data_IF_948926394624
#
_entry.id   IF_948926394624
#
_cell.length_a   1.000
_cell.length_b   1.000
_cell.length_c   1.000
_cell.angle_alpha   90.00
_cell.angle_beta   90.00
_cell.angle_gamma   90.00
#
_symmetry.space_group_name_H-M   'P 1'
#
loop_
_entity.id
_entity.type
_entity.pdbx_description
1 polymer ?
#
# COMPACT_ATOMS: atom_id res chain seq x y z
N UNK A 1 6.81 26.73 -6.79
CA UNK A 1 7.13 27.07 -8.41
C UNK A 1 7.10 25.72 -9.80
N UNK A 2 7.13 25.87 -10.52
CA UNK A 2 7.43 25.68 -11.95
C UNK A 2 9.06 25.40 -11.80
N UNK A 3 9.68 24.01 -12.04
CA UNK A 3 11.45 23.78 -11.83
C UNK A 3 11.44 24.08 -13.55
N UNK A 4 10.42 23.45 -14.72
CA UNK A 4 10.47 23.59 -15.80
C UNK A 4 9.28 23.59 -16.81
N UNK A 5 9.37 23.55 -17.83
CA UNK A 5 7.82 23.70 -18.63
C UNK A 5 8.06 22.63 -19.56
N UNK A 6 6.87 22.19 -20.07
CA UNK A 6 7.05 21.22 -21.23
C UNK A 6 5.40 21.19 -21.67
N UNK A 7 5.36 22.44 -22.58
CA UNK A 7 4.24 22.61 -23.38
C UNK A 7 3.75 23.81 -22.63
N UNK A 8 2.50 23.44 -21.89
CA UNK A 8 1.57 24.57 -21.17
C UNK A 8 1.53 23.95 -19.87
N UNK A 9 2.13 22.84 -19.35
CA UNK A 9 2.08 22.54 -18.10
C UNK A 9 3.32 22.62 -17.40
N UNK A 10 3.40 23.44 -16.45
CA UNK A 10 4.36 23.91 -15.97
C UNK A 10 4.38 22.76 -14.44
N UNK A 11 5.92 21.97 -14.86
CA UNK A 11 5.97 20.61 -13.70
C UNK A 11 6.92 21.14 -12.92
N UNK A 12 5.60 20.86 -12.27
CA UNK A 12 6.51 21.00 -10.36
C UNK A 12 7.44 20.41 -9.93
N UNK A 13 7.97 20.28 -9.23
CA UNK A 13 9.07 19.08 -8.21
C UNK A 13 8.25 18.12 -7.85
N UNK A 14 6.95 18.49 -7.21
CA UNK A 14 5.80 17.51 -6.46
C UNK A 14 5.04 16.62 -7.97
N UNK A 15 5.09 17.50 -9.08
CA UNK A 15 3.93 16.26 -9.44
C UNK A 15 5.02 15.48 -10.14
N UNK A 16 6.69 15.74 -10.49
CA UNK A 16 7.50 14.48 -10.92
C UNK A 16 7.91 13.80 -9.90
N UNK A 17 7.45 13.76 -8.64
CA UNK A 17 7.35 12.82 -7.47
C UNK A 17 6.15 12.12 -7.43
N UNK A 18 5.09 12.94 -7.61
CA UNK A 18 3.97 12.09 -7.56
C UNK A 18 3.29 11.28 -8.67
N UNK A 19 4.28 11.68 -9.97
CA UNK A 19 3.92 10.61 -10.63
C UNK A 19 5.19 9.58 -10.81
N UNK A 20 6.28 9.79 -11.21
CA UNK A 20 7.20 9.03 -10.81
C UNK A 20 7.19 7.95 -9.58
N UNK A 21 6.26 8.46 -8.78
CA UNK A 21 6.23 7.09 -7.29
C UNK A 21 4.92 6.48 -7.66
N UNK A 22 4.18 7.29 -8.19
CA UNK A 22 2.81 6.42 -8.64
C UNK A 22 3.27 5.59 -9.96
N UNK A 23 3.55 5.73 -10.50
CA UNK A 23 4.09 4.46 -11.97
C UNK A 23 5.06 3.25 -11.06
N UNK A 24 5.99 3.93 -9.82
CA UNK A 24 7.08 2.85 -9.13
C UNK A 24 5.73 2.08 -8.72
N UNK A 25 4.66 2.80 -8.12
CA UNK A 25 3.98 1.60 -7.26
C UNK A 25 3.32 0.64 -8.02
N UNK A 26 2.80 1.17 -9.05
CA UNK A 26 1.68 0.19 -9.72
C UNK A 26 2.89 -0.96 -10.82
N UNK A 27 3.70 -0.21 -11.17
CA UNK A 27 4.41 -1.56 -11.69
C UNK A 27 5.10 -2.34 -10.31
N UNK A 28 5.65 -2.13 -9.82
CA UNK A 28 5.90 -2.86 -8.41
C UNK A 28 4.93 -4.03 -7.60
N UNK A 29 3.49 -2.85 -7.13
CA UNK A 29 2.72 -4.12 -6.75
C UNK A 29 2.41 -4.97 -7.91
N UNK A 30 2.16 -4.60 -9.02
CA UNK A 30 1.81 -5.29 -10.11
C UNK A 30 2.68 -6.86 -10.40
N UNK A 31 4.06 -6.74 -10.45
CA UNK A 31 5.18 -7.55 -10.39
C UNK A 31 4.79 -8.33 -9.23
N UNK A 32 4.86 -7.92 -7.49
CA UNK A 32 4.41 -8.80 -6.33
C UNK A 32 3.07 -9.65 -6.81
N UNK A 33 2.13 -9.00 -6.76
CA UNK A 33 1.07 -9.91 -7.68
C UNK A 33 1.30 -11.04 -8.17
N UNK A 34 1.65 -10.91 -9.12
CA UNK A 34 1.57 -11.98 -10.40
C UNK A 34 2.63 -12.55 -10.15
N UNK A 35 4.47 -12.36 -9.27
CA UNK A 35 4.76 -12.99 -8.40
C UNK A 35 3.59 -14.41 -7.42
N UNK A 36 3.24 -13.70 -6.55
CA UNK A 36 2.55 -14.55 -5.17
C UNK A 36 1.08 -15.23 -5.82
N UNK A 37 0.86 -14.97 -7.19
CA UNK A 37 -0.44 -15.57 -7.87
C UNK A 37 0.79 -16.74 -8.60
N UNK A 38 1.97 -16.64 -9.15
CA UNK A 38 2.29 -17.86 -9.99
C UNK A 38 2.79 -18.84 -8.66
N UNK A 39 3.05 -18.29 -7.42
CA UNK A 39 3.78 -19.05 -6.42
C UNK A 39 2.83 -20.13 -6.05
N UNK A 40 1.53 -20.23 -5.97
CA UNK A 40 0.60 -20.92 -5.59
C UNK A 40 0.02 -22.20 -6.33
N UNK A 41 0.56 -22.19 -7.41
CA UNK A 41 0.58 -22.94 -8.44
C UNK A 41 0.67 -24.61 -8.56
N UNK A 42 1.46 -24.83 -7.82
CA UNK A 42 2.27 -26.42 -7.76
C UNK A 42 1.29 -27.16 -6.80
N UNK A 43 0.85 -28.25 -7.24
CA UNK A 43 0.57 -29.10 -6.40
C UNK A 43 1.24 -30.18 -5.68
N UNK A 44 0.62 -30.94 -4.99
CA UNK A 44 1.32 -31.82 -3.63
C UNK A 44 2.85 -32.31 -4.43
N UNK A 45 3.56 -32.46 -5.55
CA UNK A 45 4.65 -33.77 -6.17
C UNK A 45 5.76 -33.25 -6.83
N UNK A 46 5.95 -31.53 -6.82
CA UNK A 46 7.12 -31.25 -7.50
C UNK A 46 8.48 -30.69 -6.74
N UNK A 47 9.44 -31.40 -6.27
CA UNK A 47 10.53 -30.60 -6.56
C UNK A 47 10.73 -29.05 -6.84
N UNK A 48 11.25 -28.45 -5.56
CA UNK A 48 12.65 -27.96 -6.10
C UNK A 48 12.11 -26.22 -6.82
N UNK A 49 11.25 -25.36 -6.44
CA UNK A 49 10.90 -24.13 -7.06
C UNK A 49 10.80 -23.37 -5.73
N UNK A 50 12.25 -21.74 -5.61
CA UNK A 50 11.94 -21.30 -4.48
C UNK A 50 10.76 -20.10 -4.37
N UNK A 51 9.75 -20.17 -3.44
CA UNK A 51 8.18 -19.73 -3.52
C UNK A 51 9.46 -18.27 -3.67
N UNK A 52 9.48 -17.43 -4.57
CA UNK A 52 9.84 -15.72 -4.17
C UNK A 52 8.97 -14.84 -3.06
N UNK A 53 9.18 -15.39 -2.25
CA UNK A 53 8.46 -14.52 -1.23
C UNK A 53 8.56 -12.78 -1.10
N UNK A 54 7.63 -12.65 -1.48
CA UNK A 54 7.38 -10.91 -1.65
C UNK A 54 8.03 -10.60 -0.24
N UNK A 55 9.50 -10.46 -0.13
CA UNK A 55 10.39 -10.42 0.99
C UNK A 55 9.06 -8.92 1.39
N UNK A 56 9.25 -9.52 3.27
CA UNK A 56 8.86 -8.27 4.08
C UNK A 56 9.87 -7.04 3.98
N UNK A 57 10.76 -6.99 3.68
CA UNK A 57 11.56 -5.73 3.25
C UNK A 57 10.84 -4.87 2.11
N UNK A 58 10.78 -5.53 0.89
CA UNK A 58 9.45 -4.92 -0.34
C UNK A 58 8.28 -4.50 0.39
N UNK A 59 7.48 -4.89 0.76
CA UNK A 59 6.26 -4.07 1.64
C UNK A 59 6.87 -3.18 2.47
N UNK A 60 8.03 -3.37 3.00
CA UNK A 60 8.26 -1.91 4.41
C UNK A 60 8.84 -1.12 3.19
N UNK A 61 9.57 -1.24 2.52
CA UNK A 61 10.01 -0.27 1.66
C UNK A 61 9.13 0.51 0.97
N UNK A 62 7.94 -0.07 0.56
CA UNK A 62 6.63 0.31 -0.31
C UNK A 62 5.44 1.43 0.97
N UNK A 63 5.52 0.88 1.69
CA UNK A 63 4.70 1.29 3.05
C UNK A 63 5.68 2.92 3.14
N UNK A 64 6.98 2.81 3.28
CA UNK A 64 7.53 3.96 3.65
C UNK A 64 7.65 4.91 2.58
N UNK A 65 7.73 4.64 0.96
CA UNK A 65 7.89 5.33 0.37
C UNK A 65 6.24 6.10 0.09
N UNK A 66 5.85 5.42 0.39
CA UNK A 66 4.04 5.95 0.54
C UNK A 66 3.73 6.64 1.57
N UNK A 67 4.48 6.70 2.59
CA UNK A 67 4.15 7.43 3.80
C UNK A 67 4.91 8.77 3.81
N UNK A 68 6.16 8.85 2.49
CA UNK A 68 6.83 9.65 2.38
C UNK A 68 6.29 10.74 1.34
N UNK A 69 5.29 9.86 0.55
CA UNK A 69 4.54 10.40 -0.55
C UNK A 69 4.19 11.31 0.04
N UNK A 70 2.62 10.45 0.74
CA UNK A 70 1.48 10.89 1.64
C UNK A 70 1.82 12.38 2.62
N UNK A 71 2.86 12.27 3.25
CA UNK A 71 3.09 12.96 4.36
C UNK A 71 3.68 14.32 3.79
N UNK A 72 4.61 14.30 2.40
CA UNK A 72 4.80 15.79 1.78
C UNK A 72 3.59 16.22 1.50
N UNK A 73 2.55 15.34 0.84
CA UNK A 73 1.18 16.48 0.76
C UNK A 73 0.53 16.72 1.94
N UNK A 74 0.37 16.26 3.03
CA UNK A 74 -0.12 16.15 4.41
C UNK A 74 1.12 17.48 5.08
N UNK A 75 1.73 17.05 4.50
CA UNK A 75 3.02 18.72 5.36
C UNK A 75 2.78 19.75 4.69
N UNK A 76 2.98 19.86 3.19
CA UNK A 76 2.66 21.20 2.07
C UNK A 76 0.84 21.78 2.35
N UNK A 77 0.21 20.81 2.44
CA UNK A 77 -1.39 21.34 2.88
C UNK A 77 -1.04 21.59 4.51
N UNK A 78 -0.31 21.07 5.50
CA UNK A 78 -0.14 21.59 6.69
C UNK A 78 0.19 23.36 7.04
N UNK A 79 1.19 23.09 5.97
CA UNK A 79 2.28 24.71 5.86
C UNK A 79 1.18 25.11 5.08
N UNK A 80 0.50 25.05 4.76
CA UNK A 80 -0.54 26.16 4.01
C UNK A 80 -1.48 26.49 4.94
N UNK A 81 -1.29 25.95 5.97
CA UNK A 81 -2.91 25.94 7.04
C UNK A 81 -2.22 26.51 8.30
N UNK A 82 -0.95 26.00 8.90
CA UNK A 82 -0.71 26.66 9.56
C UNK A 82 1.09 26.88 9.60
N UNK A 83 1.13 27.83 10.14
CA UNK A 83 3.07 27.95 10.64
C UNK A 83 3.98 27.66 11.35
N UNK A 84 3.23 26.68 12.42
CA UNK A 84 3.89 25.88 13.46
C UNK A 84 4.68 24.59 13.30
N UNK A 85 5.46 25.07 12.31
CA UNK A 85 6.37 23.80 11.52
C UNK A 85 6.93 22.92 12.56
N UNK A 86 7.59 23.30 13.74
CA UNK A 86 7.51 22.61 14.88
C UNK A 86 6.42 21.41 15.24
N UNK A 87 5.44 21.87 15.25
CA UNK A 87 4.12 20.46 15.72
C UNK A 87 4.04 19.62 14.07
N UNK A 88 4.48 20.22 13.07
CA UNK A 88 4.68 19.21 12.22
C UNK A 88 4.96 17.96 12.25
N UNK A 89 6.68 18.67 12.45
CA UNK A 89 8.18 17.63 12.35
C UNK A 89 7.97 16.63 13.54
N UNK A 90 7.18 17.06 14.86
CA UNK A 90 7.06 16.41 15.86
C UNK A 90 6.02 15.65 15.82
N UNK A 91 4.81 15.61 15.03
CA UNK A 91 3.95 14.74 14.79
C UNK A 91 4.32 13.85 13.77
N UNK A 92 5.23 14.08 12.38
CA UNK A 92 5.97 13.02 11.68
C UNK A 92 6.40 11.94 12.71
N UNK A 93 7.33 12.25 13.23
CA UNK A 93 8.42 11.71 14.09
C UNK A 93 7.64 10.88 14.73
N UNK A 94 6.75 11.25 15.50
CA UNK A 94 5.57 9.85 16.50
C UNK A 94 5.03 9.22 15.27
N UNK A 95 4.49 9.89 14.14
CA UNK A 95 4.05 8.60 13.28
C UNK A 95 4.87 7.69 12.56
N UNK A 96 6.04 7.66 12.41
CA UNK A 96 7.00 7.03 11.54
C UNK A 96 7.55 6.25 12.91
N UNK A 97 8.01 6.56 14.00
CA UNK A 97 8.32 5.62 15.21
C UNK A 97 7.18 4.76 15.55
N UNK A 98 6.14 4.96 15.78
CA UNK A 98 4.50 4.35 15.95
C UNK A 98 4.94 3.10 14.41
N UNK A 99 4.76 3.55 13.64
CA UNK A 99 4.83 2.90 12.21
C UNK A 99 6.21 1.42 12.48
N UNK A 100 7.22 2.16 12.57
CA UNK A 100 8.48 1.64 13.06
C UNK A 100 7.68 0.07 13.80
N UNK A 101 7.51 0.70 15.01
CA UNK A 101 7.08 -0.39 16.46
C UNK A 101 6.19 -2.01 15.97
N UNK A 102 5.49 -0.97 14.91
CA UNK A 102 4.08 -1.32 14.47
C UNK A 102 4.70 -2.84 13.68
N UNK A 103 5.53 -2.19 12.94
CA UNK A 103 5.88 -3.00 11.30
C UNK A 103 6.33 -4.20 11.13
N UNK A 104 6.93 -5.36 12.55
CA UNK A 104 7.40 -6.53 12.39
C UNK A 104 6.12 -6.95 12.69
N UNK A 105 4.72 -6.56 13.51
CA UNK A 105 3.40 -7.52 13.74
C UNK A 105 3.07 -7.16 12.97
N UNK A 106 2.83 -6.28 12.08
CA UNK A 106 2.20 -5.70 10.67
C UNK A 106 2.73 -6.78 9.87
N UNK A 107 3.80 -6.98 9.82
CA UNK A 107 5.06 -7.86 8.47
C UNK A 107 4.19 -9.20 8.87
N UNK A 108 4.18 -9.86 9.51
CA UNK A 108 3.85 -10.99 9.97
C UNK A 108 1.91 -11.49 9.54
N UNK A 109 1.61 -10.69 10.41
CA UNK A 109 0.15 -10.53 9.58
C UNK A 109 -0.12 -10.70 8.68
N UNK A 110 0.24 -9.99 7.52
CA UNK A 110 0.36 -10.00 6.28
C UNK A 110 0.96 -10.99 5.28
N UNK A 111 2.06 -11.82 5.90
CA UNK A 111 2.69 -13.24 5.62
C UNK A 111 1.43 -14.48 6.33
N UNK A 112 0.88 -14.43 7.05
CA UNK A 112 0.20 -15.12 7.43
C UNK A 112 -1.34 -15.29 6.71
N UNK A 113 -2.07 -14.21 6.28
CA UNK A 113 -2.33 -14.16 5.38
C UNK A 113 -2.43 -13.72 4.00
N UNK A 114 -2.75 -14.41 3.37
CA UNK A 114 -1.84 -14.10 1.29
C UNK A 114 -3.55 -13.69 0.56
N UNK A 115 -4.35 -13.63 1.04
CA UNK A 115 -5.33 -12.82 0.89
C UNK A 115 -5.33 -11.16 1.25
N UNK A 116 -4.99 -11.11 2.40
CA UNK A 116 -4.58 -9.81 3.18
C UNK A 116 -3.59 -9.12 2.21
N UNK A 117 -2.36 -9.74 1.86
CA UNK A 117 -1.21 -9.47 1.13
C UNK A 117 -1.42 -8.83 -0.63
N UNK A 118 -2.50 -9.67 -1.06
CA UNK A 118 -3.11 -8.96 -2.41
C UNK A 118 -3.62 -8.06 -2.27
N UNK A 119 -4.91 -7.60 -1.50
CA UNK A 119 -5.36 -6.51 -0.77
C UNK A 119 -4.22 -5.19 -0.31
N UNK A 120 -3.09 -5.56 0.46
CA UNK A 120 -2.51 -4.46 0.56
C UNK A 120 -1.75 -4.01 -0.98
N UNK A 121 -1.05 -4.75 -1.65
CA UNK A 121 -0.55 -5.14 -3.04
C UNK A 121 -1.89 -3.63 -3.95
N UNK A 122 -2.79 -4.47 -3.89
CA UNK A 122 -4.00 -3.56 -4.59
C UNK A 122 -4.15 -2.19 -4.43
N UNK A 123 -4.01 -2.08 -2.60
CA UNK A 123 -4.13 -0.68 -2.40
C UNK A 123 -3.11 -0.06 -2.82
N UNK A 124 -1.55 -0.36 -3.13
CA UNK A 124 -0.57 0.11 -3.36
C UNK A 124 -1.33 0.54 -4.93
N UNK A 125 -1.26 -0.54 -6.09
CA UNK A 125 -2.06 0.17 -7.31
C UNK A 125 -3.02 1.67 -7.02
N UNK A 126 -4.08 1.21 -6.49
CA UNK A 126 -5.11 2.03 -6.18
C UNK A 126 -4.28 3.38 -5.75
N UNK A 127 -3.69 3.16 -5.04
CA UNK A 127 -2.86 4.64 -4.61
C UNK A 127 -1.72 5.21 -5.57
N UNK A 128 -0.85 4.37 -6.05
CA UNK A 128 -0.23 4.28 -7.63
C UNK A 128 -1.12 5.32 -8.77
N UNK A 129 -2.38 5.46 -8.76
CA UNK A 129 -3.42 5.63 -9.50
C UNK A 129 -3.46 7.09 -8.99
N UNK A 130 -3.62 7.16 -8.04
CA UNK A 130 -4.39 8.81 -7.30
C UNK A 130 -3.01 9.94 -7.53
N UNK A 131 -1.48 9.22 -6.74
CA UNK A 131 -0.51 9.92 -7.17
C UNK A 131 -0.48 10.25 -8.24
N UNK A 132 -0.63 9.50 -9.60
CA UNK A 132 -0.21 9.84 -11.32
C UNK A 132 -1.79 11.20 -11.12
N UNK A 133 -2.52 10.39 -10.73
CA UNK A 133 -4.00 11.45 -10.89
C UNK A 133 -3.71 12.99 -10.33
N UNK A 134 -3.48 13.29 -9.02
CA UNK A 134 -2.94 14.24 -8.19
C UNK A 134 -1.29 15.09 -9.14
N UNK A 135 -0.46 14.32 -9.41
CA UNK A 135 0.87 15.01 -10.18
C UNK A 135 0.05 15.59 -11.61
N UNK A 136 -1.07 14.92 -12.36
CA UNK A 136 -1.30 15.62 -13.23
C UNK A 136 -2.75 16.62 -12.84
N UNK A 137 -2.83 17.09 -12.33
CA UNK A 137 -3.50 18.09 -11.82
C UNK A 137 -5.09 17.46 -10.89
N UNK A 138 -4.87 16.28 -10.92
CA UNK A 138 -6.81 15.69 -11.19
C UNK A 138 -6.81 15.39 -9.66
N UNK A 139 -7.74 16.47 -8.67
CA UNK A 139 -7.85 15.99 -7.22
C UNK A 139 -8.85 14.95 -7.12
N UNK A 140 -8.23 14.04 -6.57
CA UNK A 140 -9.46 12.68 -6.40
C UNK A 140 -9.87 13.20 -4.35
N UNK A 141 -10.72 12.93 -4.71
CA UNK A 141 -11.37 13.29 -2.93
C UNK A 141 -10.86 12.14 -2.08
N UNK A 142 -9.93 12.28 -1.27
CA UNK A 142 -9.10 11.39 -0.20
C UNK A 142 -10.42 10.42 0.03
N UNK A 143 -11.66 10.61 0.99
CA UNK A 143 -12.69 10.16 1.31
C UNK A 143 -12.69 8.80 0.35
N UNK A 144 -13.33 8.67 -0.39
CA UNK A 144 -13.43 7.68 -1.64
C UNK A 144 -12.26 6.70 -1.68
N UNK A 145 -11.27 6.75 -1.31
CA UNK A 145 -9.97 6.21 -0.99
C UNK A 145 -9.67 5.42 0.26
N UNK A 146 -10.34 6.20 1.57
CA UNK A 146 -10.36 5.62 2.54
C UNK A 146 -12.03 5.20 2.52
N UNK A 147 -12.81 5.18 2.21
CA UNK A 147 -14.43 4.47 1.94
C UNK A 147 -13.50 3.00 1.44
N UNK A 148 -13.17 3.12 0.20
CA UNK A 148 -12.61 2.03 -0.51
C UNK A 148 -11.92 1.11 0.40
N UNK A 149 -10.88 1.68 0.56
CA UNK A 149 -9.88 0.41 1.65
C UNK A 149 -10.47 0.14 3.16
N UNK A 150 -11.29 1.02 3.79
CA UNK A 150 -12.21 0.54 4.85
C UNK A 150 -13.18 -0.41 4.42
N UNK A 151 -13.87 -0.19 3.58
CA UNK A 151 -15.04 -1.51 2.81
C UNK A 151 -14.11 -2.72 2.17
N UNK A 152 -12.64 -2.53 1.74
CA UNK A 152 -12.07 -3.89 1.46
C UNK A 152 -12.13 -4.71 2.34
N UNK A 153 -11.11 -4.05 3.66
CA UNK A 153 -10.68 -4.71 4.82
C UNK A 153 -11.48 -5.47 4.88
N UNK A 154 -13.01 -4.93 5.39
CA UNK A 154 -14.53 -4.96 6.12
C UNK A 154 -14.71 -6.56 5.63
N UNK A 155 -14.49 -6.48 4.49
CA UNK A 155 -15.22 -7.74 3.25
C UNK A 155 -14.19 -8.82 3.85
N UNK A 156 -12.90 -8.49 3.68
CA UNK A 156 -11.69 -9.62 4.04
C UNK A 156 -11.59 -10.22 5.01
N UNK A 157 -12.57 -9.32 6.37
CA UNK A 157 -12.40 -9.92 7.69
C UNK A 157 -13.48 -10.93 7.76
N UNK A 158 -14.44 -10.52 7.06
CA UNK A 158 -15.86 -11.70 6.91
C UNK A 158 -14.95 -12.69 6.23
N UNK A 159 -14.83 -12.63 5.12
CA UNK A 159 -14.09 -13.85 4.40
C UNK A 159 -12.97 -14.43 5.20
N UNK A 160 -12.21 -14.18 5.77
CA UNK A 160 -11.43 -14.96 6.30
C UNK A 160 -12.37 -15.43 7.60
N UNK A 161 -13.14 -15.01 8.29
CA UNK A 161 -13.94 -15.55 9.37
C UNK A 161 -14.86 -16.65 9.24
N UNK A 162 -14.85 -16.75 7.53
CA UNK A 162 -16.29 -17.28 6.78
C UNK A 162 -15.16 -18.68 6.22
N UNK A 163 -14.07 -18.61 6.01
CA UNK A 163 -13.13 -19.78 5.64
C UNK A 163 -12.66 -20.81 7.02
N UNK A 164 -12.58 -19.50 8.08
CA UNK A 164 -12.50 -20.82 9.50
C UNK A 164 -13.08 -21.39 10.03
N UNK A 165 -14.63 -21.24 9.87
CA UNK A 165 -15.94 -22.11 9.91
C UNK A 165 -16.19 -23.48 8.95
N UNK A 166 -15.73 -22.95 8.05
CA UNK A 166 -15.70 -23.58 7.30
C UNK A 166 -14.80 -25.14 7.48
N UNK A 167 -13.53 -24.60 7.17
CA UNK A 167 -12.76 -25.83 7.84
C UNK A 167 -12.70 -26.58 9.21
N UNK A 168 -13.27 -25.99 10.07
CA UNK A 168 -13.84 -26.44 11.61
C UNK A 168 -15.36 -27.22 11.32
N UNK A 169 -16.16 -27.26 9.99
CA UNK A 169 -17.00 -28.40 9.66
C UNK A 169 -16.48 -29.07 9.21
N UNK A 170 -15.72 -29.55 8.17
CA UNK A 170 -15.01 -30.74 7.73
C UNK A 170 -14.53 -31.41 8.86
N UNK A 171 -13.43 -31.02 9.77
CA UNK A 171 -12.62 -31.81 10.75
C UNK A 171 -13.68 -32.05 11.70
N UNK A 172 -14.89 -32.11 11.85
CA UNK A 172 -15.69 -32.73 12.74
C UNK A 172 -16.64 -34.07 11.71
N UNK A 173 -16.76 -34.19 10.48
CA UNK A 173 -17.38 -35.17 9.89
C UNK A 173 -16.75 -36.40 9.36
N UNK A 174 -15.34 -36.36 9.81
CA UNK A 174 -14.19 -37.04 9.50
C UNK A 174 -14.28 -38.22 11.30
N UNK A 175 -14.72 -37.59 12.19
CA UNK A 175 -14.70 -38.29 13.45
C UNK A 175 -16.15 -38.78 13.93
#
# INVERSE_FOLDING_TARGET
EPLFHIGTFGVSGRAIILIGGGLFLIGKSALEIHESVEGDGHGPDDVIGKVASVTFTSIIIQIMILDIVFSLDSVITAVGMTNNIPVMVTAIIIAIGVMMFFSGAVGRFVERHPTIKVLALSFLIMIGMVLIGEGMGFHVPKAYVYVAMGFSVGVEMLNIRMRGKLNQKESRVEL
#
